data_IF_965729759305
#
_entry.id   IF_965729759305
#
_cell.length_a   1.000
_cell.length_b   1.000
_cell.length_c   1.000
_cell.angle_alpha   90.00
_cell.angle_beta   90.00
_cell.angle_gamma   90.00
#
_symmetry.space_group_name_H-M   'P 1'
#
loop_
_entity.id
_entity.type
_entity.pdbx_description
1 polymer ?
#
# COMPACT_ATOMS: atom_id res chain seq x y z
N UNK A 1 15.62 -5.80 2.92
CA UNK A 1 15.35 -6.06 4.53
C UNK A 1 13.72 -7.24 4.07
N UNK A 2 13.57 -7.88 5.24
CA UNK A 2 12.16 -8.08 5.83
C UNK A 2 11.47 -7.28 6.64
N UNK A 3 10.09 -7.40 6.12
CA UNK A 3 9.35 -6.44 7.28
C UNK A 3 7.65 -6.79 7.84
N UNK A 4 7.29 -6.47 8.69
CA UNK A 4 6.01 -6.53 9.52
C UNK A 4 5.74 -5.47 9.71
N UNK A 5 4.21 -5.16 9.14
CA UNK A 5 3.58 -3.89 9.95
C UNK A 5 2.03 -4.44 10.14
N UNK A 6 1.30 -3.95 11.37
CA UNK A 6 0.55 -4.13 11.96
C UNK A 6 -0.24 -3.40 12.61
N UNK A 7 -1.73 -3.09 11.98
CA UNK A 7 -3.00 -2.19 12.10
C UNK A 7 -4.43 -2.73 12.41
N UNK A 8 -4.92 -1.96 13.04
CA UNK A 8 -6.35 -2.75 13.99
C UNK A 8 -7.33 -1.85 13.42
N UNK A 9 -8.58 -2.22 12.95
CA UNK A 9 -10.16 -1.57 12.88
C UNK A 9 -10.94 -2.00 13.19
N UNK A 10 -11.54 -0.91 13.83
CA UNK A 10 -12.79 -0.89 14.39
C UNK A 10 -14.20 -1.25 13.64
N UNK A 11 -13.98 -2.53 13.41
CA UNK A 11 -14.74 -3.39 12.25
C UNK A 11 -14.68 -4.76 12.15
N UNK A 12 -15.25 -5.40 11.92
CA UNK A 12 -15.13 -6.79 11.33
C UNK A 12 -14.65 -7.32 10.20
N UNK A 13 -14.01 -8.60 9.68
CA UNK A 13 -12.83 -8.42 8.89
C UNK A 13 -13.67 -8.83 7.35
N UNK A 14 -15.20 -8.87 7.49
CA UNK A 14 -15.35 -8.50 5.90
C UNK A 14 -16.55 -7.45 5.52
N UNK A 15 -16.32 -6.39 6.75
CA UNK A 15 -16.39 -4.87 6.70
C UNK A 15 -15.52 -4.02 6.72
N UNK A 16 -14.18 -4.52 6.43
CA UNK A 16 -12.75 -3.93 6.64
C UNK A 16 -12.41 -4.60 5.07
N UNK A 17 -12.45 -5.75 4.95
CA UNK A 17 -12.42 -6.28 3.23
C UNK A 17 -13.42 -5.54 2.26
N UNK A 18 -14.61 -5.50 2.34
CA UNK A 18 -15.59 -4.83 1.53
C UNK A 18 -14.78 -3.60 1.51
N UNK A 19 -14.92 -2.41 2.54
CA UNK A 19 -14.57 -1.04 2.36
C UNK A 19 -13.42 -0.75 1.49
N UNK A 20 -12.19 -1.64 1.85
CA UNK A 20 -10.63 -1.65 1.09
C UNK A 20 -10.56 -2.30 -0.32
N UNK A 21 -11.94 -2.60 -1.05
CA UNK A 21 -12.25 -3.01 -2.53
C UNK A 21 -12.70 -1.94 -2.92
N UNK A 22 -14.25 -1.34 -1.69
CA UNK A 22 -14.84 -0.09 -2.40
C UNK A 22 -14.28 0.94 -3.44
N UNK A 23 -15.18 1.43 -4.74
CA UNK A 23 -14.54 2.05 -5.55
C UNK A 23 -14.79 3.73 -5.29
N UNK A 24 -14.92 4.06 -4.08
CA UNK A 24 -14.90 5.25 -3.55
C UNK A 24 -13.93 5.24 -2.71
N UNK A 25 -13.21 4.34 -2.05
CA UNK A 25 -12.01 3.93 -1.49
C UNK A 25 -10.80 5.55 -1.29
N UNK A 26 -10.86 5.10 -2.87
CA UNK A 26 -9.72 6.20 -3.76
C UNK A 26 -9.62 7.23 -3.93
N UNK A 27 -11.03 7.96 -3.76
CA UNK A 27 -11.05 9.01 -4.06
C UNK A 27 -11.28 9.85 -2.05
N UNK A 28 -11.92 8.99 -1.65
CA UNK A 28 -11.33 9.24 0.17
C UNK A 28 -10.41 9.34 0.34
N UNK A 29 -9.28 8.50 0.40
CA UNK A 29 -7.83 7.98 0.67
C UNK A 29 -7.16 9.36 0.14
N UNK A 30 -7.72 10.14 -1.48
CA UNK A 30 -6.73 10.97 -1.57
C UNK A 30 -6.67 12.30 -1.16
N UNK A 31 -8.20 12.57 -0.48
CA UNK A 31 -8.63 13.85 0.02
C UNK A 31 -8.07 13.44 1.81
N UNK A 32 -8.35 12.75 2.48
CA UNK A 32 -7.76 12.53 3.51
C UNK A 32 -6.32 12.28 3.85
N UNK A 33 -5.28 11.67 2.91
CA UNK A 33 -4.31 11.45 3.13
C UNK A 33 -2.87 12.63 2.94
N UNK A 34 -2.20 12.93 3.52
CA UNK A 34 -1.23 14.03 3.07
C UNK A 34 -0.02 13.61 2.42
N UNK A 35 0.26 12.28 2.46
CA UNK A 35 1.33 11.45 1.93
C UNK A 35 1.05 10.81 0.47
N UNK A 36 -0.18 10.87 0.23
CA UNK A 36 -0.23 10.63 -1.36
C UNK A 36 -1.05 11.70 -2.08
N UNK A 37 -0.64 12.09 -3.68
CA UNK A 37 -1.14 13.05 -4.20
C UNK A 37 -2.35 12.54 -5.25
N UNK A 38 -1.85 11.40 -5.40
CA UNK A 38 -3.17 10.48 -6.39
C UNK A 38 -3.04 9.02 -5.98
N UNK A 39 -4.18 8.73 -6.54
CA UNK A 39 -4.83 6.79 -6.32
C UNK A 39 -5.39 6.87 -8.00
N UNK A 40 -5.24 5.82 -8.63
CA UNK A 40 -6.17 5.20 -9.93
C UNK A 40 -5.81 4.08 -9.92
N UNK A 41 -7.38 3.93 -10.21
CA UNK A 41 -7.47 2.19 -10.06
C UNK A 41 -7.60 1.88 -11.88
N UNK A 42 -5.97 1.39 -12.33
CA UNK A 42 -5.60 0.91 -13.31
C UNK A 42 -6.74 -0.88 -13.98
N UNK A 43 -6.87 -1.16 -13.17
CA UNK A 43 -7.74 -2.81 -13.45
C UNK A 43 -8.27 -2.84 -11.85
N UNK A 44 -9.25 -3.74 -12.07
CA UNK A 44 -9.88 -4.49 -11.25
C UNK A 44 -10.80 -5.51 -12.11
N UNK A 45 -10.74 -6.74 -11.62
CA UNK A 45 -11.58 -7.84 -12.41
C UNK A 45 -11.90 -8.75 -10.53
N UNK A 46 -13.32 -8.96 -10.28
CA UNK A 46 -13.47 -9.44 -9.11
C UNK A 46 -14.52 -10.66 -9.47
N UNK A 47 -13.93 -11.42 -8.98
CA UNK A 47 -14.38 -12.82 -9.54
C UNK A 47 -15.55 -13.40 -8.09
N UNK A 48 -15.63 -12.83 -7.28
CA UNK A 48 -16.44 -13.31 -5.78
C UNK A 48 -15.63 -13.63 -4.96
N UNK A 49 -14.90 -15.15 -5.35
CA UNK A 49 -13.78 -15.47 -4.34
C UNK A 49 -12.34 -14.85 -4.22
N UNK A 50 -12.34 -14.11 -5.30
CA UNK A 50 -10.98 -13.85 -5.89
C UNK A 50 -11.11 -12.49 -6.18
N UNK A 51 -10.32 -11.53 -5.90
CA UNK A 51 -10.12 -10.05 -6.24
C UNK A 51 -8.87 -9.81 -6.90
N UNK A 52 -8.57 -9.51 -8.04
CA UNK A 52 -6.99 -9.00 -9.03
C UNK A 52 -7.53 -7.94 -9.20
N UNK A 53 -6.52 -6.71 -8.99
CA UNK A 53 -6.51 -5.20 -8.89
C UNK A 53 -4.95 -4.74 -9.42
N UNK A 54 -4.80 -3.59 -10.28
CA UNK A 54 -3.74 -2.66 -10.36
C UNK A 54 -4.05 -1.71 -10.01
N UNK A 55 -3.19 -0.96 -9.19
CA UNK A 55 -3.58 1.00 -8.67
C UNK A 55 -2.57 1.22 -8.55
N UNK A 56 -2.50 2.27 -9.33
CA UNK A 56 -1.39 3.42 -9.01
C UNK A 56 -1.65 4.11 -8.27
N UNK A 57 0.07 4.79 -7.47
CA UNK A 57 -0.04 5.61 -7.06
C UNK A 57 1.24 6.43 -6.93
N UNK A 58 0.73 7.78 -6.67
CA UNK A 58 1.62 9.01 -6.97
C UNK A 58 1.94 9.72 -5.28
N UNK A 59 2.98 9.16 -5.01
CA UNK A 59 2.93 9.61 -3.39
C UNK A 59 3.36 11.61 -3.52
N UNK A 60 2.99 12.18 -2.32
CA UNK A 60 3.28 13.33 -2.05
C UNK A 60 5.08 13.40 -2.02
N UNK A 61 6.04 14.71 -3.50
CA UNK A 61 7.52 13.96 -2.63
C UNK A 61 7.67 14.78 -1.59
N UNK A 62 8.29 14.20 -1.11
CA UNK A 62 8.75 14.39 0.40
C UNK A 62 10.58 14.67 0.28
N UNK A 63 11.06 14.50 -1.06
CA UNK A 63 12.84 14.36 -1.94
C UNK A 63 12.45 15.12 -2.65
N UNK A 64 13.00 16.73 -2.66
CA UNK A 64 12.74 17.35 -4.35
C UNK A 64 14.46 17.25 -4.86
N UNK A 65 15.77 16.77 -3.80
CA UNK A 65 16.78 16.50 -4.37
C UNK A 65 17.54 15.69 -3.20
N UNK A 66 18.35 14.57 -4.09
CA UNK A 66 19.93 14.30 -3.14
C UNK A 66 21.07 14.86 -3.55
N UNK A 67 21.22 15.55 -2.24
CA UNK A 67 22.67 16.07 -3.04
C UNK A 67 22.39 16.95 -4.17
N UNK A 68 23.42 17.02 -5.31
CA UNK A 68 23.27 17.57 -6.16
C UNK A 68 22.06 17.78 -7.28
N UNK A 69 21.68 16.46 -7.41
CA UNK A 69 20.07 15.70 -7.98
C UNK A 69 19.40 15.86 -7.60
N UNK A 70 18.30 16.52 -8.34
CA UNK A 70 16.94 16.72 -8.20
C UNK A 70 16.07 15.33 -8.61
N UNK A 71 15.44 14.81 -7.94
CA UNK A 71 14.90 13.73 -8.15
C UNK A 71 13.26 14.10 -8.46
N UNK A 72 12.92 13.91 -9.49
CA UNK A 72 11.35 13.88 -10.07
C UNK A 72 10.58 13.49 -9.60
N UNK A 73 9.31 14.07 -8.79
CA UNK A 73 8.40 13.35 -8.11
C UNK A 73 7.77 12.14 -8.66
N UNK A 74 7.54 11.98 -9.87
CA UNK A 74 7.03 10.88 -10.44
C UNK A 74 7.96 9.30 -10.34
N UNK A 75 9.72 9.60 -9.97
CA UNK A 75 10.35 8.32 -9.57
C UNK A 75 10.13 7.55 -8.54
N UNK A 76 9.16 8.27 -7.73
CA UNK A 76 8.46 7.35 -6.12
C UNK A 76 6.91 7.17 -7.13
N UNK A 77 6.73 7.27 -8.11
CA UNK A 77 5.33 6.35 -8.32
C UNK A 77 5.44 4.79 -8.79
N UNK A 78 4.22 4.35 -8.09
CA UNK A 78 3.92 2.78 -8.26
C UNK A 78 3.14 2.19 -8.41
N UNK A 79 2.92 1.15 -9.21
CA UNK A 79 1.82 0.52 -9.37
C UNK A 79 2.00 -0.68 -8.22
N UNK A 80 0.54 -1.21 -7.50
CA UNK A 80 0.36 -2.22 -7.03
C UNK A 80 -0.52 -3.12 -7.77
N UNK A 81 0.05 -4.20 -7.47
CA UNK A 81 -0.48 -5.42 -8.14
C UNK A 81 -1.14 -6.41 -7.17
N UNK A 82 -2.13 -6.77 -7.24
CA UNK A 82 -2.39 -7.27 -5.60
C UNK A 82 -3.52 -8.45 -6.01
N UNK A 83 -3.80 -9.53 -5.59
CA UNK A 83 -4.73 -10.50 -5.25
C UNK A 83 -5.32 -10.43 -3.80
N UNK A 84 -6.60 -10.33 -3.39
CA UNK A 84 -7.12 -11.06 -2.85
C UNK A 84 -7.99 -12.30 -2.94
N UNK A 85 -7.51 -13.09 -1.91
CA UNK A 85 -8.66 -14.56 -1.57
C UNK A 85 -9.43 -14.43 -0.36
N UNK A 86 -10.60 -14.03 -0.53
CA UNK A 86 -11.51 -13.57 0.23
C UNK A 86 -11.85 -15.09 1.54
N UNK A 87 -11.38 -16.00 0.50
CA UNK A 87 -11.66 -17.19 2.05
C UNK A 87 -10.57 -17.07 2.89
N UNK A 88 -9.20 -16.87 2.69
CA UNK A 88 -8.16 -17.07 3.32
C UNK A 88 -8.02 -15.87 3.74
N UNK A 89 -8.89 -14.89 3.64
CA UNK A 89 -8.51 -13.25 3.82
C UNK A 89 -7.28 -12.71 4.37
N UNK A 90 -6.37 -13.43 2.50
CA UNK A 90 -4.87 -13.16 2.71
C UNK A 90 -5.11 -12.55 1.42
N UNK A 91 -4.38 -11.07 1.04
CA UNK A 91 -4.13 -10.54 -0.03
C UNK A 91 -2.56 -10.81 -0.55
N UNK A 92 -2.06 -11.26 -1.62
CA UNK A 92 -0.65 -10.82 -1.97
C UNK A 92 -0.50 -9.67 -2.73
N UNK A 93 0.78 -8.91 -2.68
CA UNK A 93 1.11 -7.96 -3.43
C UNK A 93 2.29 -7.85 -4.15
N UNK A 94 2.32 -7.22 -4.98
CA UNK A 94 3.73 -6.42 -5.43
C UNK A 94 3.98 -4.93 -5.96
N UNK A 95 4.74 -4.32 -5.51
CA UNK A 95 4.92 -2.96 -5.54
C UNK A 95 5.60 -2.52 -7.01
N UNK A 96 5.53 -2.19 -7.94
CA UNK A 96 6.12 -2.15 -8.98
C UNK A 96 6.82 -0.08 -9.51
N UNK A 97 7.92 0.57 -9.62
CA UNK A 97 7.70 1.50 -9.76
C UNK A 97 7.84 1.84 -11.26
N UNK A 98 7.34 2.78 -11.41
CA UNK A 98 6.90 3.08 -13.07
C UNK A 98 7.79 3.61 -13.93
N UNK A 99 8.81 4.11 -13.40
CA UNK A 99 10.13 4.31 -14.06
C UNK A 99 10.91 2.67 -14.42
N UNK A 100 10.89 2.14 -15.67
CA UNK A 100 11.41 0.92 -15.57
C UNK A 100 12.79 0.71 -15.34
N UNK A 101 14.01 1.67 -15.02
CA UNK A 101 15.08 1.78 -14.62
C UNK A 101 14.69 1.76 -12.89
N UNK A 102 14.46 1.69 -12.31
CA UNK A 102 14.08 1.79 -11.33
C UNK A 102 13.15 0.48 -10.80
N UNK A 103 12.30 0.10 -11.50
CA UNK A 103 11.51 -1.27 -11.65
C UNK A 103 12.52 -2.04 -11.64
N UNK A 104 14.12 -2.51 -11.92
CA UNK A 104 14.81 -3.38 -12.43
C UNK A 104 15.84 -3.64 -10.99
N UNK A 105 15.32 -2.35 -10.00
CA UNK A 105 16.44 -2.50 -9.24
C UNK A 105 15.76 -2.47 -7.57
N UNK A 106 14.44 -2.55 -7.93
CA UNK A 106 13.42 -2.49 -6.75
C UNK A 106 12.58 -3.96 -6.52
N UNK A 107 12.93 -4.78 -5.23
CA UNK A 107 11.82 -5.40 -5.18
C UNK A 107 11.00 -5.29 -3.82
N UNK A 108 9.55 -5.10 -4.07
CA UNK A 108 8.68 -4.81 -3.04
C UNK A 108 7.66 -5.60 -3.00
N UNK A 109 7.35 -6.44 -2.31
CA UNK A 109 6.09 -7.58 -2.56
C UNK A 109 6.42 -8.67 -0.91
N UNK A 110 4.94 -8.89 -0.82
CA UNK A 110 4.66 -9.51 0.05
C UNK A 110 3.01 -10.14 0.40
N UNK A 111 2.85 -10.19 1.35
CA UNK A 111 0.90 -10.56 2.26
C UNK A 111 0.62 -9.96 2.89
N UNK A 112 -1.03 -9.14 3.10
CA UNK A 112 -1.39 -9.18 4.04
C UNK A 112 -2.67 -10.03 4.36
N UNK A 113 -2.49 -10.42 5.29
CA UNK A 113 -3.04 -11.30 6.32
C UNK A 113 -4.42 -10.54 6.98
N UNK A 114 -5.95 -10.72 7.15
CA UNK A 114 -6.90 -10.02 8.08
C UNK A 114 -7.43 -11.26 8.97
N UNK A 115 -7.06 -10.86 10.09
CA UNK A 115 -7.78 -11.92 11.20
C UNK A 115 -8.68 -10.89 12.37
N UNK A 116 -9.89 -11.49 13.25
CA UNK A 116 -10.51 -11.38 14.02
C UNK A 116 -9.93 -11.05 14.84
N UNK A 117 -10.36 -9.96 16.08
CA UNK A 117 -9.83 -9.89 16.78
C UNK A 117 -10.95 -9.32 18.22
N UNK A 118 -12.09 -10.42 18.12
CA UNK A 118 -13.33 -9.89 18.54
C UNK A 118 -14.29 -9.02 17.46
N UNK A 119 -14.54 -8.20 18.02
CA UNK A 119 -15.73 -7.23 17.06
C UNK A 119 -14.64 -6.44 15.84
N UNK A 120 -13.07 -6.63 16.59
CA UNK A 120 -12.24 -5.78 15.92
C UNK A 120 -11.43 -6.66 14.69
N UNK A 121 -10.87 -5.77 13.58
CA UNK A 121 -9.61 -6.73 12.51
C UNK A 121 -8.42 -6.28 12.81
N UNK A 122 -7.88 -6.88 12.88
CA UNK A 122 -6.18 -7.21 12.81
C UNK A 122 -5.86 -7.11 11.56
N UNK A 123 -4.78 -6.42 10.94
CA UNK A 123 -3.94 -6.43 9.75
C UNK A 123 -2.77 -6.54 9.49
N UNK A 124 -2.31 -7.91 8.91
CA UNK A 124 -0.59 -7.96 9.98
C UNK A 124 -0.43 -7.84 7.77
N UNK A 125 0.72 -7.04 7.75
CA UNK A 125 1.19 -7.03 6.21
C UNK A 125 2.91 -7.40 6.45
N UNK A 126 3.44 -8.88 5.38
CA UNK A 126 4.43 -9.09 6.27
C UNK A 126 5.57 -9.13 4.35
N UNK A 127 6.20 -8.54 4.75
CA UNK A 127 6.82 -8.65 2.92
C UNK A 127 8.68 -8.33 3.22
N UNK A 128 9.35 -8.37 1.68
CA UNK A 128 10.68 -8.22 1.65
C UNK A 128 10.32 -6.52 0.77
N UNK A 129 11.61 -6.01 0.91
CA UNK A 129 11.73 -4.94 0.86
C UNK A 129 13.17 -4.93 0.01
N UNK A 130 13.72 -5.08 -1.22
CA UNK A 130 15.05 -5.23 -2.32
C UNK A 130 15.48 -4.29 -2.98
N UNK A 131 16.48 -3.48 -2.47
CA UNK A 131 17.43 -2.86 -2.89
C UNK A 131 18.39 -3.33 -3.75
N UNK A 132 18.79 -3.30 -5.37
CA UNK A 132 19.79 -3.87 -5.97
C UNK A 132 20.61 -2.84 -6.45
N UNK A 133 21.11 -2.09 -5.48
CA UNK A 133 22.27 -1.09 -5.66
C UNK A 133 23.61 -0.91 -4.55
N UNK A 134 24.61 -1.44 -5.31
CA UNK A 134 25.95 -1.65 -5.25
C UNK A 134 26.20 -0.83 -3.80
N UNK A 135 26.42 -0.83 -2.49
CA UNK A 135 27.20 0.13 -2.09
C UNK A 135 25.71 1.09 -1.42
N UNK A 136 25.09 1.12 -1.96
CA UNK A 136 23.93 2.52 -1.14
C UNK A 136 22.61 1.64 -0.55
N UNK A 137 22.15 0.44 -1.14
CA UNK A 137 20.86 -0.53 -1.08
C UNK A 137 20.73 -1.02 0.00
N UNK A 138 21.39 -0.39 1.60
CA UNK A 138 20.88 -0.54 2.77
C UNK A 138 20.20 0.32 3.10
N UNK A 139 20.76 1.58 2.48
CA UNK A 139 20.78 2.81 3.03
C UNK A 139 19.40 3.34 2.09
N UNK A 140 19.09 3.30 1.09
CA UNK A 140 17.67 3.42 0.07
C UNK A 140 16.64 2.56 1.26
N UNK A 141 17.30 0.89 1.14
CA UNK A 141 16.05 0.17 2.09
C UNK A 141 14.92 0.76 3.11
N UNK A 142 16.47 1.87 4.14
CA UNK A 142 16.05 1.79 5.21
C UNK A 142 14.80 3.32 5.25
N UNK A 143 15.59 4.06 4.35
CA UNK A 143 14.71 5.07 3.75
C UNK A 143 13.32 5.21 3.29
N UNK A 144 13.19 3.39 2.23
CA UNK A 144 11.83 3.92 1.27
C UNK A 144 11.03 3.16 2.35
N UNK A 145 11.21 1.79 3.02
CA UNK A 145 10.62 1.74 4.56
C UNK A 145 9.81 2.72 5.50
N UNK A 146 10.68 3.48 5.82
CA UNK A 146 10.41 4.21 6.38
C UNK A 146 9.07 5.14 5.52
N UNK A 147 9.35 5.61 4.62
CA UNK A 147 8.27 6.37 3.79
C UNK A 147 6.88 5.21 3.63
N UNK A 148 7.17 4.18 3.10
CA UNK A 148 6.13 3.27 2.75
C UNK A 148 5.12 3.26 3.95
N UNK A 149 5.84 3.02 5.43
CA UNK A 149 5.29 3.15 6.80
C UNK A 149 4.44 3.71 7.32
N UNK A 150 5.07 4.94 6.66
CA UNK A 150 3.77 6.37 7.21
C UNK A 150 2.93 6.49 6.10
N UNK A 151 3.08 6.16 4.73
CA UNK A 151 1.85 5.39 3.78
C UNK A 151 0.90 4.78 4.59
N UNK A 152 1.26 3.65 4.88
CA UNK A 152 0.58 2.61 5.11
C UNK A 152 -0.08 3.04 6.82
N UNK A 153 0.55 3.51 7.65
CA UNK A 153 0.13 4.46 9.00
C UNK A 153 -1.10 4.93 8.47
N UNK A 154 -0.76 6.27 7.69
CA UNK A 154 -2.25 7.46 7.87
C UNK A 154 -3.07 6.49 6.33
N UNK A 155 -2.73 5.57 5.68
CA UNK A 155 -3.92 5.01 5.09
C UNK A 155 -4.88 4.08 5.77
N UNK A 156 -3.92 3.22 6.94
CA UNK A 156 -5.01 2.42 8.05
C UNK A 156 -5.47 3.49 9.23
N UNK A 157 -5.74 4.89 8.79
CA UNK A 157 -6.07 5.62 9.56
C UNK A 157 -7.44 6.00 9.04
N UNK A 158 -7.19 6.55 7.56
CA UNK A 158 -7.87 6.71 6.89
C UNK A 158 -9.05 5.98 6.65
N UNK A 159 -8.77 4.54 6.21
CA UNK A 159 -9.72 3.20 5.62
C UNK A 159 -10.46 2.97 7.08
N UNK A 160 -9.98 3.53 8.26
CA UNK A 160 -10.87 3.03 9.43
C UNK A 160 -11.68 4.10 9.71
N UNK A 161 -11.54 5.66 9.66
CA UNK A 161 -12.59 6.46 9.06
C UNK A 161 -12.94 6.19 8.29
N UNK A 162 -13.29 6.11 6.92
CA UNK A 162 -13.83 5.82 5.80
C UNK A 162 -15.01 4.43 6.55
N UNK A 163 -14.51 3.48 6.73
CA UNK A 163 -15.45 2.20 7.56
C UNK A 163 -16.37 2.85 8.88
N UNK A 164 -15.75 3.62 9.40
CA UNK A 164 -17.12 4.52 10.43
C UNK A 164 -18.24 5.06 9.69
N UNK A 165 -17.62 6.06 8.78
CA UNK A 165 -18.34 6.89 7.69
C UNK A 165 -19.54 5.93 6.99
N UNK A 166 -19.58 4.49 7.01
CA UNK A 166 -20.34 3.92 6.41
C UNK A 166 -21.10 3.13 7.19
N UNK A 167 -21.05 2.92 8.47
CA UNK A 167 -21.88 1.96 9.82
C UNK A 167 -22.95 3.12 10.34
N UNK A 168 -22.52 4.39 10.20
CA UNK A 168 -23.30 5.38 10.39
C UNK A 168 -24.63 5.90 9.85
#
# INVERSE_FOLDING_TARGET
>A
MKFEITHTFDADVETVLTAMYDPALHEFLTKEMTTINEIEQLEKNDEGSRVVRRVRYMPKPLIQKIGPKEIPPRWMEWVEESTLDRGAKTVTFQNRPTTQKIANLLVNQGTMQFRSKGAKTERVLKGELKVKVFLLGKIAEKFIYNQASRILEEEARALNKFIQSRSA
#
